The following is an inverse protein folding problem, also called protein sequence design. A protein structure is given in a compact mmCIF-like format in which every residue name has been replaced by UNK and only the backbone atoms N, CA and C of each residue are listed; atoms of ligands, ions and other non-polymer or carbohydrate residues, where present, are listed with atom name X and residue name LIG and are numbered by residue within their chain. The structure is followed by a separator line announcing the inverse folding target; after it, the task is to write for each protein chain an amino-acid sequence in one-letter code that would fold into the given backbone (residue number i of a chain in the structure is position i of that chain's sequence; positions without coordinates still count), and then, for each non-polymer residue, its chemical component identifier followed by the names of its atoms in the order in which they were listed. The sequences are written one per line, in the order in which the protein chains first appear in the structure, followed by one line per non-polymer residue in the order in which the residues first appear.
data_IF_488056317035
#
_entry.id   IF_488056317035
#
_cell.length_a   1.000
_cell.length_b   1.000
_cell.length_c   1.000
_cell.angle_alpha   90.00
_cell.angle_beta   90.00
_cell.angle_gamma   90.00
#
_symmetry.space_group_name_H-M   'P 1'
#
loop_
_entity.id
_entity.type
_entity.pdbx_description
1 polymer ?
#
# COMPACT_ATOMS: atom_id res chain seq x y z
N UNK A 1 3.01 15.12 19.34
CA UNK A 1 2.21 16.11 18.88
C UNK A 1 1.86 15.91 17.40
N UNK A 2 0.45 16.02 17.22
CA UNK A 2 -0.08 16.33 15.89
C UNK A 2 0.22 16.88 14.82
N UNK A 3 0.16 16.43 13.93
CA UNK A 3 0.99 16.83 12.78
C UNK A 3 -0.53 17.15 11.23
N UNK A 4 -0.41 18.31 11.03
CA UNK A 4 -1.19 18.84 10.08
C UNK A 4 -0.49 18.51 8.49
N UNK A 5 0.54 18.13 8.44
CA UNK A 5 1.58 18.03 7.10
C UNK A 5 1.90 16.81 7.04
N UNK A 6 2.19 16.91 5.87
CA UNK A 6 3.58 15.20 6.01
C UNK A 6 4.59 15.84 4.71
N UNK A 7 5.68 15.17 4.84
CA UNK A 7 6.66 15.53 4.10
C UNK A 7 7.05 14.01 3.18
N UNK A 8 6.77 13.99 2.04
CA UNK A 8 6.88 12.49 0.69
C UNK A 8 8.57 12.48 1.20
N UNK A 9 8.63 11.23 1.14
CA UNK A 9 10.35 11.01 0.42
C UNK A 9 10.12 9.63 0.07
N UNK A 10 10.61 9.86 -1.21
CA UNK A 10 10.61 8.51 -2.21
C UNK A 10 12.75 8.11 -2.01
N UNK A 11 12.40 6.71 -0.73
CA UNK A 11 13.28 6.18 -0.49
C UNK A 11 13.59 4.58 -1.46
N UNK A 12 14.42 3.94 -1.18
CA UNK A 12 15.24 3.15 -2.02
C UNK A 12 14.65 1.83 -1.22
N UNK A 13 14.79 2.04 0.34
CA UNK A 13 14.46 1.48 1.35
C UNK A 13 14.01 1.92 2.27
N UNK A 14 12.83 1.74 3.41
CA UNK A 14 12.40 2.15 4.11
C UNK A 14 13.86 2.03 5.10
N UNK A 15 13.86 3.37 6.29
CA UNK A 15 14.67 3.51 7.28
C UNK A 15 14.16 2.90 8.27
N UNK A 16 15.29 2.12 9.47
CA UNK A 16 15.15 1.13 10.52
C UNK A 16 14.03 2.52 11.84
N UNK A 17 14.41 3.94 11.07
CA UNK A 17 13.66 4.38 12.59
C UNK A 17 13.39 5.79 11.46
N UNK A 18 11.87 5.90 11.73
CA UNK A 18 11.38 6.72 11.16
C UNK A 18 10.87 8.26 11.93
N UNK A 19 11.16 9.25 11.48
CA UNK A 19 10.92 10.63 11.85
C UNK A 19 9.67 11.36 11.74
N UNK A 20 8.99 11.61 12.95
CA UNK A 20 7.61 12.20 12.47
C UNK A 20 7.46 13.37 11.58
N UNK A 21 6.13 13.17 11.00
CA UNK A 21 6.24 14.05 9.96
C UNK A 21 6.55 13.86 8.62
N UNK A 22 6.94 12.61 8.43
CA UNK A 22 7.08 12.13 7.28
C UNK A 22 6.60 10.84 6.75
N UNK A 23 6.68 10.89 5.18
CA UNK A 23 5.97 9.46 4.51
C UNK A 23 6.95 9.29 3.86
N UNK A 24 7.37 8.01 3.98
CA UNK A 24 8.61 6.93 3.80
C UNK A 24 8.05 6.29 2.81
N UNK A 25 8.25 5.78 1.30
CA UNK A 25 7.79 5.40 0.24
C UNK A 25 9.02 5.18 -0.79
N UNK A 26 8.68 3.40 -0.87
CA UNK A 26 9.21 2.40 -1.54
C UNK A 26 8.43 2.35 -2.35
N UNK A 27 8.81 2.49 -4.07
CA UNK A 27 8.27 2.14 -4.70
C UNK A 27 8.66 1.09 -5.25
N UNK A 28 9.73 0.51 -4.70
CA UNK A 28 10.29 -0.79 -5.34
C UNK A 28 10.09 -1.50 -4.11
N UNK A 29 9.79 -1.38 -3.09
CA UNK A 29 9.44 -2.72 -1.81
C UNK A 29 7.50 -2.79 -2.41
N UNK A 30 6.45 -1.68 -3.01
CA UNK A 30 5.85 -1.31 -2.74
C UNK A 30 4.95 -1.47 -1.19
N UNK A 31 5.57 -0.25 -0.55
CA UNK A 31 5.37 -0.08 0.75
C UNK A 31 5.53 1.57 0.73
N UNK A 32 4.75 2.01 2.01
CA UNK A 32 4.95 3.63 2.39
C UNK A 32 4.64 3.36 4.11
N UNK A 33 5.67 3.91 4.79
CA UNK A 33 5.33 3.84 6.34
C UNK A 33 5.65 5.20 6.93
N UNK A 34 4.82 5.68 7.62
CA UNK A 34 4.77 6.88 8.77
C UNK A 34 4.42 6.66 9.88
N UNK A 35 5.35 7.64 10.83
CA UNK A 35 4.38 7.88 12.11
C UNK A 35 3.03 8.14 12.35
N UNK A 36 2.15 7.70 12.74
CA UNK A 36 0.51 8.47 12.91
C UNK A 36 0.95 10.00 13.00
N UNK A 37 0.01 10.62 12.31
CA UNK A 37 0.23 11.72 12.48
C UNK A 37 -0.74 12.27 13.69
N UNK A 38 -1.28 11.79 14.82
CA UNK A 38 -1.86 11.95 15.61
C UNK A 38 -0.84 12.08 16.75
N UNK A 39 0.34 12.11 16.55
CA UNK A 39 1.81 12.13 17.25
C UNK A 39 1.73 11.18 18.73
N UNK A 40 0.66 9.71 18.33
CA UNK A 40 0.86 8.65 19.35
C UNK A 40 2.61 7.79 19.61
N UNK A 41 3.18 7.91 18.25
CA UNK A 41 4.19 7.28 18.06
C UNK A 41 4.23 5.86 17.50
N UNK A 42 3.01 5.60 17.10
CA UNK A 42 2.81 4.24 16.32
C UNK A 42 3.08 4.31 15.03
N UNK A 43 3.52 3.13 14.26
CA UNK A 43 4.10 3.35 12.87
C UNK A 43 2.71 2.76 12.35
N UNK A 44 2.63 3.52 11.09
CA UNK A 44 1.78 3.29 9.90
C UNK A 44 2.16 2.26 8.94
N UNK A 45 2.08 1.49 8.60
CA UNK A 45 2.03 0.75 7.24
C UNK A 45 1.28 0.25 6.05
N UNK A 46 1.58 1.10 5.12
CA UNK A 46 0.48 1.30 4.32
C UNK A 46 0.96 0.45 2.68
N UNK A 47 0.96 -0.76 2.59
CA UNK A 47 1.26 -1.58 1.45
C UNK A 47 0.65 -0.85 0.04
N UNK A 48 1.43 -0.83 -1.16
CA UNK A 48 1.17 -0.38 -2.41
C UNK A 48 0.34 -0.75 -3.33
N UNK A 49 -0.43 -1.67 -3.05
CA UNK A 49 -0.77 -2.43 -3.96
C UNK A 49 -2.47 -2.07 -4.34
N UNK A 50 -2.85 -2.45 -5.17
CA UNK A 50 -4.51 -2.89 -5.49
C UNK A 50 -5.67 -3.05 -4.40
N UNK A 51 -5.38 -4.00 -3.65
CA UNK A 51 -5.69 -4.25 -2.40
C UNK A 51 -5.75 -3.20 -1.29
N UNK A 52 -4.26 -2.16 -1.46
CA UNK A 52 -4.19 -1.18 -0.11
C UNK A 52 -4.11 0.11 -0.93
N UNK A 53 -3.30 0.71 -0.72
CA UNK A 53 -3.32 2.07 -0.92
C UNK A 53 -2.71 2.26 -2.19
N UNK A 54 -2.62 3.22 -2.54
CA UNK A 54 -1.62 3.94 -3.68
C UNK A 54 -1.62 5.54 -3.45
N UNK A 55 -0.44 6.03 -4.12
CA UNK A 55 0.68 7.08 -4.53
C UNK A 55 -0.15 8.17 -5.56
N UNK A 56 -0.35 9.27 -5.40
CA UNK A 56 -0.79 9.88 -6.64
C UNK A 56 0.11 10.88 -6.89
N UNK A 57 1.13 11.01 -7.21
CA UNK A 57 2.12 12.09 -7.51
C UNK A 57 1.52 13.62 -8.24
N UNK A 58 1.27 14.62 -7.37
CA UNK A 58 1.44 15.81 -8.02
C UNK A 58 2.68 16.16 -8.38
N UNK A 59 3.51 16.19 -8.20
CA UNK A 59 5.36 15.96 -8.36
C UNK A 59 6.09 15.41 -7.51
N UNK A 60 6.98 15.79 -7.21
CA UNK A 60 8.22 14.80 -5.95
C UNK A 60 7.97 15.03 -4.79
N UNK A 61 7.67 16.52 -4.84
CA UNK A 61 7.32 16.83 -3.15
C UNK A 61 5.96 17.26 -2.41
N UNK A 62 5.02 16.29 -3.87
CA UNK A 62 3.55 16.72 -3.59
C UNK A 62 2.76 15.41 -3.35
N UNK A 63 2.60 14.83 -2.83
CA UNK A 63 1.52 13.45 -3.29
C UNK A 63 0.11 13.25 -2.21
N UNK A 64 -0.79 12.88 -2.79
CA UNK A 64 -1.74 12.30 -2.00
C UNK A 64 -2.38 10.36 -1.84
N UNK A 65 -2.56 10.17 -0.69
CA UNK A 65 -2.57 9.01 -0.39
C UNK A 65 -4.16 8.33 -0.71
N UNK A 66 -4.51 7.51 -1.19
CA UNK A 66 -5.94 6.91 -1.46
C UNK A 66 -5.89 5.27 -0.99
N UNK A 67 -6.77 5.24 -0.45
CA UNK A 67 -7.96 5.50 0.81
C UNK A 67 -7.43 5.95 1.75
N UNK A 68 -8.19 6.77 2.63
CA UNK A 68 -8.33 7.05 3.65
C UNK A 68 -7.55 6.19 4.99
N UNK A 69 -6.27 6.75 5.55
CA UNK A 69 -5.58 5.81 6.65
C UNK A 69 -6.49 6.24 8.11
N UNK A 70 -7.00 4.96 8.31
CA UNK A 70 -8.11 4.36 9.40
C UNK A 70 -7.20 3.52 10.27
N UNK A 71 -6.56 3.47 11.46
CA UNK A 71 -5.53 3.16 12.65
C UNK A 71 -6.96 2.78 13.84
N UNK A 72 -7.79 2.48 13.25
CA UNK A 72 -9.04 1.80 14.45
C UNK A 72 -8.72 0.61 15.03
N UNK A 73 -7.11 -0.31 14.89
CA UNK A 73 -6.58 -1.09 16.13
C UNK A 73 -5.67 -0.91 16.88
N UNK A 74 -5.06 0.74 16.84
CA UNK A 74 -4.17 1.53 17.85
C UNK A 74 -5.48 2.59 18.69
N UNK A 75 -4.57 2.47 19.61
CA UNK A 75 -4.99 3.37 20.78
C UNK A 75 -5.80 4.61 20.31
N UNK A 76 -5.11 5.32 19.95
CA UNK A 76 -5.80 6.79 19.04
C UNK A 76 -6.69 6.59 18.10
N UNK A 77 -6.92 5.21 17.70
CA UNK A 77 -8.32 5.48 16.87
C UNK A 77 -8.42 6.66 15.87
N UNK A 78 -7.26 7.17 15.64
CA UNK A 78 -7.18 7.87 14.23
C UNK A 78 -7.47 7.63 13.08
N UNK A 79 -7.92 8.80 12.24
CA UNK A 79 -8.39 8.50 11.13
C UNK A 79 -8.48 9.92 10.17
N UNK A 80 -7.84 10.13 9.21
CA UNK A 80 -7.32 10.64 8.34
C UNK A 80 -7.19 9.78 6.60
N UNK A 81 -7.50 11.57 5.81
CA UNK A 81 -6.73 11.39 4.25
C UNK A 81 -5.21 12.12 4.47
N UNK A 82 -4.69 11.78 3.57
CA UNK A 82 -3.40 12.20 2.87
C UNK A 82 -3.30 12.84 1.82
N UNK A 83 -3.86 14.14 1.52
CA UNK A 83 -4.21 14.99 0.53
C UNK A 83 -2.89 15.92 0.15
N UNK A 84 -2.29 15.87 -0.98
CA UNK A 84 -1.63 17.30 -1.43
C UNK A 84 -0.61 17.46 -0.32
N UNK A 85 0.09 16.74 0.63
CA UNK A 85 0.67 16.80 1.73
C UNK A 85 -0.33 16.73 3.18
N UNK A 86 -1.09 17.25 2.79
CA UNK A 86 -2.46 17.83 4.24
C UNK A 86 -2.73 16.79 4.30
N UNK A 87 -2.87 16.43 5.80
CA UNK A 87 -3.84 15.98 6.77
C UNK A 87 -5.23 16.13 7.30
N UNK A 88 -6.33 15.37 6.24
CA UNK A 88 -7.45 16.33 6.66
C UNK A 88 -8.02 14.99 7.64
N UNK A 89 -8.41 15.58 8.56
CA UNK A 89 -8.75 14.85 9.72
C UNK A 89 -10.20 14.28 9.74
N UNK A 90 -10.88 12.77 9.65
CA UNK A 90 -11.87 12.34 9.94
C UNK A 90 -12.53 12.10 11.34
N UNK A 91 -13.25 11.64 11.72
CA UNK A 91 -13.90 11.54 12.95
C UNK A 91 -12.95 9.90 13.07
N UNK A 92 -12.84 9.86 14.40
CA UNK A 92 -12.24 8.65 15.07
C UNK A 92 -13.12 7.35 14.16
N UNK A 93 -11.83 6.13 14.14
CA UNK A 93 -12.67 5.07 14.08
C UNK A 93 -13.09 4.56 14.83
N UNK A 94 -14.32 3.81 14.91
CA UNK A 94 -15.25 3.39 15.71
C UNK A 94 -15.18 1.81 15.58
N UNK A 95 -15.20 0.99 16.87
CA UNK A 95 -15.18 -0.65 16.32
C UNK A 95 -16.23 -1.42 15.44
N UNK A 96 -17.27 -0.49 15.14
CA UNK A 96 -17.86 -1.15 13.84
C UNK A 96 -17.41 -0.53 12.41
N UNK A 97 -16.88 0.35 12.24
CA UNK A 97 -15.59 1.08 11.02
C UNK A 97 -14.75 0.15 11.22
N UNK A 98 -14.22 -0.04 12.44
CA UNK A 98 -13.25 -0.72 12.07
C UNK A 98 -13.07 -2.59 11.55
N UNK A 99 -14.39 -2.70 11.76
CA UNK A 99 -14.58 -4.30 11.88
C UNK A 99 -14.86 -4.09 10.44
N UNK A 100 -16.35 -3.20 9.53
CA UNK A 100 -16.21 -3.08 8.21
C UNK A 100 -14.83 -2.58 7.40
N UNK A 101 -14.12 -2.16 8.10
CA UNK A 101 -12.74 -1.58 7.14
C UNK A 101 -11.67 -3.31 7.07
N UNK A 102 -11.97 -4.17 8.06
CA UNK A 102 -10.98 -5.38 8.31
C UNK A 102 -11.67 -6.16 7.19
N UNK A 103 -12.80 -6.30 7.21
CA UNK A 103 -13.88 -7.04 6.64
C UNK A 103 -13.48 -6.82 4.70
N UNK A 104 -13.44 -5.40 4.51
CA UNK A 104 -13.46 -5.05 3.26
C UNK A 104 -11.83 -5.26 2.52
N UNK A 105 -10.74 -4.76 3.26
CA UNK A 105 -9.33 -5.08 3.51
C UNK A 105 -9.42 -6.79 3.24
N UNK A 106 -9.66 -7.51 3.78
CA UNK A 106 -9.85 -8.82 3.76
C UNK A 106 -10.09 -9.75 2.58
N UNK A 107 -11.89 -9.51 2.23
CA UNK A 107 -11.91 -9.58 1.01
C UNK A 107 -10.80 -8.97 -0.73
N UNK A 108 -10.27 -7.72 -0.54
CA UNK A 108 -9.90 -6.82 -1.43
C UNK A 108 -8.25 -8.05 -1.79
N UNK A 109 -7.60 -7.87 -0.61
CA UNK A 109 -6.36 -8.89 -0.18
C UNK A 109 -6.82 -10.25 -0.95
N UNK A 110 -7.77 -11.16 -0.67
CA UNK A 110 -7.43 -12.24 -1.34
C UNK A 110 -8.00 -12.03 -3.10
N UNK A 111 -8.82 -11.46 -3.29
CA UNK A 111 -8.96 -11.20 -4.72
C UNK A 111 -7.67 -10.84 -4.86
N UNK A 112 -6.75 -9.62 -5.00
CA UNK A 112 -5.49 -9.41 -5.50
C UNK A 112 -4.89 -10.49 -5.52
N UNK A 113 -4.67 -11.08 -4.45
CA UNK A 113 -3.80 -12.69 -4.33
C UNK A 113 -4.34 -13.69 -5.18
N UNK A 114 -5.69 -13.83 -5.62
CA UNK A 114 -6.41 -15.03 -6.95
C UNK A 114 -5.98 -14.28 -8.02
N UNK A 115 -5.79 -13.24 -8.26
CA UNK A 115 -5.84 -12.45 -9.31
C UNK A 115 -4.28 -12.68 -9.91
N UNK A 116 -3.78 -12.55 -8.64
CA UNK A 116 -2.28 -12.37 -8.88
C UNK A 116 -1.62 -14.12 -9.40
N UNK A 117 -1.92 -14.68 -8.17
CA UNK A 117 -2.16 -16.70 -8.70
C UNK A 117 -2.23 -16.95 -10.15
N UNK A 118 -3.46 -16.35 -10.74
CA UNK A 118 -4.35 -16.79 -12.24
C UNK A 118 -3.11 -16.07 -13.15
N UNK A 119 -2.81 -15.06 -13.05
CA UNK A 119 -1.74 -14.13 -14.06
C UNK A 119 -0.65 -15.24 -14.18
N UNK A 120 0.02 -15.47 -12.72
CA UNK A 120 1.19 -16.01 -12.80
C UNK A 120 0.88 -17.89 -13.18
N UNK A 121 0.15 -18.26 -13.29
CA UNK A 121 -0.58 -19.64 -13.79
C UNK A 121 -0.48 -19.67 -15.62
N UNK A 122 -1.23 -18.57 -15.95
CA UNK A 122 -1.27 -18.38 -17.14
C UNK A 122 -0.35 -18.13 -18.04
N UNK A 123 1.18 -17.44 -17.36
CA UNK A 123 2.20 -16.88 -17.98
C UNK A 123 3.27 -18.16 -17.98
N UNK A 124 3.26 -18.99 -16.77
CA UNK A 124 3.44 -20.86 -16.59
C UNK A 124 3.99 -21.36 -18.23
N UNK A 125 2.34 -21.60 -18.28
CA UNK A 125 1.38 -22.49 -19.41
C UNK A 125 2.02 -21.74 -20.93
N UNK A 126 1.98 -20.64 -20.86
CA UNK A 126 2.37 -20.08 -22.43
C UNK A 126 4.11 -20.38 -22.35
N UNK A 127 4.39 -20.10 -21.25
CA UNK A 127 6.16 -20.65 -21.20
C UNK A 127 6.42 -21.88 -21.52
N UNK A 128 5.75 -22.68 -20.98
CA UNK A 128 5.88 -24.30 -21.39
C UNK A 128 5.37 -24.71 -22.76
N UNK A 129 4.22 -24.05 -23.39
CA UNK A 129 3.98 -24.39 -24.66
C UNK A 129 5.09 -23.55 -25.80
N UNK A 130 5.31 -22.45 -25.70
CA UNK A 130 6.86 -21.75 -25.91
C UNK A 130 7.60 -22.91 -26.35
N UNK A 131 8.65 -23.29 -24.81
CA UNK A 131 9.09 -24.22 -25.09
C UNK A 131 9.59 -25.45 -25.97
N UNK A 132 7.48 -26.35 -25.66
CA UNK A 132 7.48 -27.22 -26.41
C UNK A 132 7.39 -26.93 -28.32
N UNK A 133 6.96 -25.80 -28.52
CA UNK A 133 7.17 -25.50 -30.10
C UNK A 133 8.84 -25.70 -30.24
N UNK A 134 9.25 -24.46 -29.42
CA UNK A 134 10.97 -24.05 -30.07
C UNK A 134 11.81 -26.11 -30.27
N UNK A 135 11.53 -27.11 -29.27
CA UNK A 135 12.21 -28.00 -29.00
C UNK A 135 11.40 -28.99 -30.20
N UNK A 136 9.76 -28.85 -30.79
CA UNK A 136 9.62 -29.90 -32.13
C UNK A 136 10.15 -28.87 -32.86
N UNK A 137 10.08 -27.82 -33.18
CA UNK A 137 10.96 -27.43 -34.39
C UNK A 137 12.52 -27.77 -34.34
N UNK A 138 13.01 -27.58 -33.51
CA UNK A 138 14.65 -27.84 -33.60
C UNK A 138 15.01 -29.46 -33.98
N UNK A 139 13.79 -30.47 -33.23
CA UNK A 139 13.70 -32.13 -33.29
C UNK A 139 13.20 -32.69 -35.10
N UNK A 140 12.56 -31.88 -35.94
CA UNK A 140 12.20 -31.35 -36.94
C UNK A 140 10.75 -32.26 -37.13
N UNK A 141 9.80 -32.09 -36.02
CA UNK A 141 8.87 -32.43 -35.64
C UNK A 141 7.32 -31.44 -36.12
#
# INVERSE_FOLDING_TARGET
MQVNSIIPLFVSSIPEILEEGKLYISEEDEIALHKCCCGCGEEVVTPLNPAGWRIIKSSQAVVTMKPSIGNGQNRCKSHYFITKNHVDWLNKMTPRLTAMAQARDHRDREKYIAEKNAARATQKSNGEHGLLAILKRWLGL
#
